data_IF_440650804367
#
_entry.id   IF_440650804367
#
_cell.length_a   1.000
_cell.length_b   1.000
_cell.length_c   1.000
_cell.angle_alpha   90.00
_cell.angle_beta   90.00
_cell.angle_gamma   90.00
#
_symmetry.space_group_name_H-M   'P 1'
#
loop_
_entity.id
_entity.type
_entity.pdbx_description
1 polymer ?
#
# COMPACT_ATOMS: atom_id res chain seq x y z
N UNK A 1 -13.67 1.12 5.25
CA UNK A 1 -12.83 0.59 6.67
C UNK A 1 -11.90 -0.25 5.77
N UNK A 2 -11.22 -0.81 6.33
CA UNK A 2 -10.00 -2.29 5.90
C UNK A 2 -11.14 -3.66 6.73
N UNK A 3 -11.47 -4.25 6.07
CA UNK A 3 -11.29 -5.44 7.14
C UNK A 3 -10.62 -6.51 7.35
N UNK A 4 -9.19 -6.23 6.45
CA UNK A 4 -8.22 -7.22 7.36
C UNK A 4 -6.90 -5.77 6.92
N UNK A 5 -5.97 -6.07 7.56
CA UNK A 5 -4.21 -5.55 7.12
C UNK A 5 -3.91 -6.80 7.64
N UNK A 6 -2.99 -6.87 5.73
CA UNK A 6 -1.98 -7.69 5.52
C UNK A 6 -0.26 -7.52 6.78
N UNK A 7 -0.01 -6.14 6.07
CA UNK A 7 1.14 -5.89 6.46
C UNK A 7 0.92 -3.86 6.31
N UNK A 8 1.66 -3.42 7.31
CA UNK A 8 2.24 -1.99 7.41
C UNK A 8 3.43 -1.85 7.44
N UNK A 9 4.69 -1.48 6.28
CA UNK A 9 5.74 -1.64 6.33
C UNK A 9 6.46 -0.06 6.03
N UNK A 10 7.61 0.53 6.38
CA UNK A 10 8.38 1.56 6.04
C UNK A 10 9.44 1.25 5.00
N UNK A 11 9.03 1.99 4.25
CA UNK A 11 10.12 2.12 3.15
C UNK A 11 10.68 3.57 3.01
N UNK A 12 11.83 3.63 3.33
CA UNK A 12 12.71 4.78 3.99
C UNK A 12 11.65 5.76 4.76
N UNK A 13 11.41 6.89 4.58
CA UNK A 13 10.73 7.63 5.29
C UNK A 13 8.90 7.78 5.09
N UNK A 14 8.77 6.97 4.20
CA UNK A 14 7.50 6.46 3.39
C UNK A 14 6.70 5.47 4.58
N UNK A 15 5.61 5.09 4.40
CA UNK A 15 4.38 4.15 4.79
C UNK A 15 4.18 3.38 3.63
N UNK A 16 3.71 1.94 3.37
CA UNK A 16 3.31 1.19 2.68
C UNK A 16 2.46 0.73 3.49
N UNK A 17 1.07 0.25 3.32
CA UNK A 17 0.05 -0.44 4.24
C UNK A 17 -0.51 -1.10 3.30
N UNK A 18 -0.55 -2.48 3.39
CA UNK A 18 -1.38 -3.11 2.28
C UNK A 18 -2.33 -3.85 3.23
N UNK A 19 -4.00 -3.92 2.26
CA UNK A 19 -4.96 -4.37 3.10
C UNK A 19 -6.09 -4.97 2.16
N UNK A 20 -7.14 -5.82 3.13
CA UNK A 20 -8.56 -6.17 1.83
C UNK A 20 -9.29 -5.37 2.28
N UNK A 21 -10.19 -4.93 1.37
CA UNK A 21 -11.60 -4.46 1.15
C UNK A 21 -12.78 -4.96 1.00
N UNK A 22 -13.65 -5.30 1.61
CA UNK A 22 -14.72 -5.61 1.50
C UNK A 22 -15.84 -5.95 0.19
N UNK A 23 -15.20 -5.38 -0.97
CA UNK A 23 -15.30 -5.54 -2.09
C UNK A 23 -14.46 -6.81 -2.49
N UNK A 24 -13.52 -7.46 -1.88
CA UNK A 24 -12.89 -8.55 -2.67
C UNK A 24 -11.30 -8.37 -2.92
N UNK A 25 -10.82 -7.27 -3.15
CA UNK A 25 -9.63 -6.83 -3.86
C UNK A 25 -8.48 -6.52 -2.75
N UNK A 26 -7.99 -6.69 -2.79
CA UNK A 26 -6.10 -6.50 -2.11
C UNK A 26 -5.87 -5.00 -2.45
N UNK A 27 -5.60 -4.46 -1.36
CA UNK A 27 -5.03 -3.13 -1.85
C UNK A 27 -3.56 -2.53 -1.02
N UNK A 28 -3.25 -1.58 -1.47
CA UNK A 28 -2.14 -1.02 -0.85
C UNK A 28 -2.47 0.70 -0.82
N UNK A 29 -1.92 1.30 0.49
CA UNK A 29 -1.83 2.39 0.10
C UNK A 29 -0.66 3.24 0.37
N UNK A 30 0.22 4.31 0.11
CA UNK A 30 1.51 4.99 0.44
C UNK A 30 0.96 6.57 0.87
N UNK A 31 1.67 6.23 2.79
CA UNK A 31 1.86 7.64 3.18
C UNK A 31 2.79 7.81 3.82
N UNK A 32 2.93 9.47 3.09
CA UNK A 32 4.52 10.36 3.53
C UNK A 32 4.70 10.23 4.89
N UNK A 33 6.07 11.01 4.61
CA UNK A 33 6.73 11.34 6.43
C UNK A 33 5.47 12.32 6.73
N UNK A 34 4.80 13.23 6.03
CA UNK A 34 3.81 14.54 6.44
C UNK A 34 2.40 13.56 7.05
N UNK A 35 2.05 12.48 6.95
CA UNK A 35 1.12 11.68 7.10
C UNK A 35 -0.08 11.92 6.00
N UNK A 36 0.59 12.23 4.79
CA UNK A 36 -0.08 12.67 3.24
C UNK A 36 -0.34 11.25 2.40
N UNK A 37 -1.41 10.99 2.25
CA UNK A 37 -1.74 9.54 1.60
C UNK A 37 -1.54 10.18 -0.05
N UNK A 38 0.17 9.62 -0.71
CA UNK A 38 -0.15 10.35 -1.70
C UNK A 38 -0.49 9.48 -3.28
N UNK A 39 -0.60 7.83 -2.82
CA UNK A 39 -1.10 6.72 -3.89
C UNK A 39 -2.05 5.52 -3.08
N UNK A 40 -3.13 5.77 -3.83
CA UNK A 40 -3.84 4.19 -2.90
C UNK A 40 -4.46 3.46 -4.52
N UNK A 41 -4.26 2.13 -4.56
CA UNK A 41 -4.64 1.42 -5.54
C UNK A 41 -5.65 0.06 -4.74
N UNK A 42 -6.61 -0.30 -5.70
CA UNK A 42 -7.01 -1.38 -5.57
C UNK A 42 -7.41 -2.96 -5.99
N UNK A 43 -6.60 -3.03 -6.77
CA UNK A 43 -7.23 -4.09 -8.02
C UNK A 43 -6.51 -5.47 -7.95
N UNK A 44 -5.50 -5.74 -6.69
CA UNK A 44 -4.80 -6.99 -6.46
C UNK A 44 -5.79 -8.05 -5.68
N UNK A 45 -5.44 -9.28 -6.52
CA UNK A 45 -5.99 -10.31 -6.41
C UNK A 45 -5.43 -11.29 -5.05
N UNK A 46 -3.89 -10.62 -5.04
CA UNK A 46 -3.15 -11.73 -3.62
C UNK A 46 -2.45 -10.27 -2.69
N UNK A 47 -2.04 -10.17 -1.48
CA UNK A 47 -1.51 -9.19 -0.74
C UNK A 47 0.03 -9.38 -0.87
N UNK A 48 0.34 -10.23 -1.79
CA UNK A 48 1.90 -9.52 -1.79
C UNK A 48 2.30 -9.01 -3.50
N UNK A 49 1.26 -8.96 -4.58
CA UNK A 49 0.81 -8.46 -5.25
C UNK A 49 1.03 -6.69 -5.39
N UNK A 50 0.17 -6.69 -4.40
CA UNK A 50 -0.34 -5.10 -4.05
C UNK A 50 1.39 -4.57 -3.00
N UNK A 51 2.04 -5.50 -2.14
CA UNK A 51 3.00 -5.60 -1.39
C UNK A 51 3.93 -4.49 -2.48
N UNK A 52 4.50 -5.89 -3.35
CA UNK A 52 5.55 -5.68 -5.01
C UNK A 52 5.16 -4.48 -5.56
N UNK A 53 3.81 -3.82 -5.73
CA UNK A 53 3.74 -2.66 -6.99
C UNK A 53 3.55 -1.79 -6.06
N UNK A 54 3.22 -1.88 -4.51
CA UNK A 54 3.56 -0.69 -3.75
C UNK A 54 4.72 -0.48 -3.67
N UNK A 55 5.35 -1.19 -3.17
CA UNK A 55 7.17 -1.19 -3.33
C UNK A 55 7.92 -0.18 -4.23
N UNK A 56 7.79 -0.80 -5.50
CA UNK A 56 8.15 -0.55 -6.76
C UNK A 56 7.77 0.80 -7.19
N UNK A 57 6.40 0.92 -6.79
CA UNK A 57 6.42 2.99 -6.71
C UNK A 57 6.28 3.77 -6.18
N UNK A 58 6.97 3.54 -5.13
CA UNK A 58 7.59 4.03 -3.71
C UNK A 58 9.12 4.30 -4.25
N UNK A 59 9.64 3.15 -4.60
CA UNK A 59 11.09 3.43 -5.65
C UNK A 59 11.16 4.11 -6.56
N UNK A 60 9.98 4.18 -7.56
CA UNK A 60 9.97 4.67 -8.70
C UNK A 60 9.58 6.26 -8.72
N UNK A 61 8.58 6.76 -7.19
CA UNK A 61 8.31 8.37 -7.60
C UNK A 61 9.22 9.66 -5.88
N UNK A 62 9.07 8.53 -5.18
CA UNK A 62 9.60 9.16 -3.67
C UNK A 62 10.63 9.04 -3.10
N UNK A 63 11.72 8.22 -4.06
CA UNK A 63 13.22 7.94 -3.41
C UNK A 63 13.94 9.14 -3.73
#
# INVERSE_FOLDING_TARGET
MYQKIYCVNHIGKNLLIVGYLEHKQWQFQVVTSTGEMVKQVNQFSTPQQAENEGKKWIDDNLK
#
